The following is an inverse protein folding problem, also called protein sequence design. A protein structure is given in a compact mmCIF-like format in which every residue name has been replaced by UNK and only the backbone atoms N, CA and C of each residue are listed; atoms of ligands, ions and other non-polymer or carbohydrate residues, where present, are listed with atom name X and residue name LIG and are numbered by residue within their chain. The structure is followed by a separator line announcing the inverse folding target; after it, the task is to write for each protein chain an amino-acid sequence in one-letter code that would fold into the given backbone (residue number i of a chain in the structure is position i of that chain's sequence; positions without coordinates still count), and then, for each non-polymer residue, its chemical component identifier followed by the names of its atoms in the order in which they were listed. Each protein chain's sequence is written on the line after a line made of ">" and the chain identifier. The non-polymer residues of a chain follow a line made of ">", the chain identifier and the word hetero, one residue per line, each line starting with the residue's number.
data_IF_072591681216
#
_entry.id   IF_072591681216
#
_cell.length_a   1.000
_cell.length_b   1.000
_cell.length_c   1.000
_cell.angle_alpha   90.00
_cell.angle_beta   90.00
_cell.angle_gamma   90.00
#
_symmetry.space_group_name_H-M   'P 1'
#
loop_
_entity.id
_entity.type
_entity.pdbx_description
1 polymer ?
#
# COMPACT_ATOMS: atom_id res chain seq x y z
N UNK A 1 -4.25 -17.12 11.42
CA UNK A 1 -3.82 -16.64 12.47
C UNK A 1 -2.54 -16.48 13.10
N UNK A 2 -2.48 -15.47 13.57
CA UNK A 2 -0.73 -15.19 13.56
C UNK A 2 -0.59 -15.12 15.61
N UNK A 3 0.31 -16.34 16.08
CA UNK A 3 0.22 -16.02 17.52
C UNK A 3 1.27 -15.15 17.49
N UNK A 4 0.57 -13.90 18.43
CA UNK A 4 1.91 -12.82 19.22
C UNK A 4 2.52 -13.18 20.39
N UNK A 5 3.64 -13.83 20.42
CA UNK A 5 3.96 -14.02 22.24
C UNK A 5 3.90 -12.57 22.89
N UNK A 6 3.87 -13.12 24.43
CA UNK A 6 3.60 -11.51 25.42
C UNK A 6 3.88 -12.23 26.80
N UNK A 7 4.20 -11.48 27.76
CA UNK A 7 4.48 -11.42 28.90
C UNK A 7 4.05 -10.04 29.97
N UNK A 8 3.66 -10.80 30.74
CA UNK A 8 2.84 -10.09 31.64
C UNK A 8 3.70 -10.03 33.21
N UNK A 9 4.02 -8.64 33.50
CA UNK A 9 5.00 -8.73 34.19
C UNK A 9 3.96 -8.28 35.92
N UNK A 10 4.77 -8.62 37.08
CA UNK A 10 3.96 -8.07 38.20
C UNK A 10 3.65 -6.42 38.48
N UNK A 11 4.06 -6.10 37.88
CA UNK A 11 2.94 -4.60 37.55
C UNK A 11 1.62 -4.48 36.82
N UNK A 12 1.34 -5.87 36.41
CA UNK A 12 0.51 -6.03 35.64
C UNK A 12 0.23 -5.43 33.92
N UNK A 13 1.70 -5.01 33.77
CA UNK A 13 2.00 -4.58 32.05
C UNK A 13 2.15 -5.62 31.27
N UNK A 14 1.67 -5.78 30.37
CA UNK A 14 1.80 -6.58 28.73
C UNK A 14 3.09 -6.07 28.08
N UNK A 15 3.60 -7.21 27.39
CA UNK A 15 4.48 -6.66 26.28
C UNK A 15 5.17 -7.48 25.58
N UNK A 16 5.03 -7.39 24.07
CA UNK A 16 4.90 -8.53 23.01
C UNK A 16 6.42 -7.97 22.63
N UNK A 17 7.54 -8.99 22.27
CA UNK A 17 8.96 -9.45 22.23
C UNK A 17 9.26 -10.48 21.68
N UNK A 18 10.08 -10.70 21.02
CA UNK A 18 10.90 -11.39 20.71
C UNK A 18 11.63 -12.66 22.47
N UNK A 19 11.98 -14.18 22.25
CA UNK A 19 12.13 -14.74 23.58
C UNK A 19 13.36 -14.07 23.66
N UNK A 20 14.10 -13.97 22.68
CA UNK A 20 15.98 -13.37 22.95
C UNK A 20 15.74 -12.13 23.60
N UNK A 21 14.96 -11.33 23.28
CA UNK A 21 15.09 -10.07 23.61
C UNK A 21 14.03 -10.00 25.17
N UNK A 22 13.28 -10.89 25.59
CA UNK A 22 12.66 -11.14 26.73
C UNK A 22 13.31 -11.71 27.64
N UNK A 23 14.59 -11.73 27.50
CA UNK A 23 15.59 -13.27 28.23
C UNK A 23 16.50 -11.63 28.88
N UNK A 24 16.89 -11.02 27.79
CA UNK A 24 17.88 -9.52 28.06
C UNK A 24 16.86 -8.42 28.96
N UNK A 25 15.23 -8.94 28.68
CA UNK A 25 14.83 -7.24 29.58
C UNK A 25 14.83 -8.24 31.37
N UNK A 26 14.23 -9.39 31.07
CA UNK A 26 14.12 -10.08 32.61
C UNK A 26 15.40 -10.04 33.54
N UNK A 27 16.10 -9.83 32.53
CA UNK A 27 17.86 -9.24 33.73
C UNK A 27 17.67 -7.92 33.96
N UNK A 28 17.49 -6.96 33.07
CA UNK A 28 17.79 -5.53 33.64
C UNK A 28 16.27 -5.33 34.21
N UNK A 29 15.03 -6.08 34.55
CA UNK A 29 13.94 -5.96 35.56
C UNK A 29 14.04 -6.30 36.87
N UNK A 30 15.45 -6.94 37.50
CA UNK A 30 16.48 -7.11 38.70
C UNK A 30 16.68 -5.39 39.48
N UNK A 31 16.78 -4.84 38.31
CA UNK A 31 17.03 -3.24 38.73
C UNK A 31 15.22 -2.10 38.29
N UNK A 32 15.04 -0.98 39.34
CA UNK A 32 14.03 -0.29 39.59
C UNK A 32 13.59 0.83 38.52
N UNK A 33 14.02 0.13 37.21
CA UNK A 33 14.44 0.55 36.26
C UNK A 33 12.85 0.59 35.08
N UNK A 34 12.79 2.27 34.70
CA UNK A 34 11.22 2.52 34.67
C UNK A 34 11.69 2.62 32.53
N UNK A 35 11.39 1.63 32.61
CA UNK A 35 11.32 1.33 31.19
C UNK A 35 10.07 1.88 30.29
N UNK A 36 8.64 2.34 30.85
CA UNK A 36 8.14 3.37 30.21
C UNK A 36 8.50 4.67 29.84
N UNK A 37 9.22 5.36 30.89
CA UNK A 37 10.09 6.42 30.79
C UNK A 37 10.85 6.85 29.20
N UNK A 38 11.78 5.77 29.25
CA UNK A 38 11.93 5.54 28.20
C UNK A 38 11.67 5.17 26.86
N UNK A 39 10.85 3.99 26.67
CA UNK A 39 10.17 4.03 25.73
C UNK A 39 9.25 5.05 25.21
N UNK A 40 8.20 5.30 25.64
CA UNK A 40 7.52 6.18 25.60
C UNK A 40 8.15 7.91 24.54
N UNK A 41 9.16 8.06 24.84
CA UNK A 41 9.86 9.02 23.99
C UNK A 41 10.20 8.30 22.69
N UNK A 42 11.06 7.16 22.42
CA UNK A 42 11.19 6.73 20.88
C UNK A 42 9.86 6.03 20.53
N UNK A 43 9.04 5.52 20.76
CA UNK A 43 7.62 5.46 20.76
C UNK A 43 6.85 6.74 19.68
N UNK A 44 7.00 7.45 20.58
CA UNK A 44 6.57 8.92 20.20
C UNK A 44 7.24 9.45 18.91
N UNK A 45 8.80 9.62 19.07
CA UNK A 45 9.20 10.00 17.47
C UNK A 45 8.96 9.14 16.73
N UNK A 46 9.51 7.48 16.75
CA UNK A 46 8.76 6.13 15.83
C UNK A 46 7.57 6.77 15.40
N UNK A 47 6.65 7.15 16.08
CA UNK A 47 4.95 7.35 15.38
C UNK A 47 4.93 8.57 14.81
N UNK A 48 6.01 9.99 14.95
CA UNK A 48 5.93 10.92 14.56
C UNK A 48 6.73 10.74 12.81
N UNK A 49 7.85 9.78 12.93
CA UNK A 49 8.45 9.74 12.17
C UNK A 49 7.71 9.05 10.66
N UNK A 50 7.06 7.71 11.43
CA UNK A 50 6.43 7.32 10.27
C UNK A 50 4.76 7.99 9.42
N UNK A 51 4.30 9.00 10.85
CA UNK A 51 3.37 9.37 10.43
C UNK A 51 3.47 10.16 9.04
N UNK A 52 5.25 11.43 8.98
CA UNK A 52 5.19 11.74 7.81
C UNK A 52 5.80 10.88 6.55
N UNK A 53 6.13 10.09 7.26
CA UNK A 53 6.44 9.57 5.96
C UNK A 53 5.54 8.08 5.27
N UNK A 54 4.33 7.74 5.88
CA UNK A 54 2.93 7.30 5.53
C UNK A 54 2.58 8.02 4.12
N UNK A 55 2.47 10.13 4.65
CA UNK A 55 2.14 11.36 3.65
C UNK A 55 2.81 11.20 2.46
N UNK A 56 4.12 11.32 2.42
CA UNK A 56 5.27 10.70 1.75
C UNK A 56 5.12 9.92 0.76
N UNK A 57 5.27 8.62 1.20
CA UNK A 57 5.18 7.69 0.38
C UNK A 57 3.61 7.15 -0.44
N UNK A 58 2.62 7.94 0.12
CA UNK A 58 1.32 7.52 -0.43
C UNK A 58 1.37 8.58 -1.67
N UNK A 59 1.26 9.57 -1.47
CA UNK A 59 1.57 10.45 -2.35
C UNK A 59 2.47 9.78 -3.74
N UNK A 60 3.94 9.37 -3.35
CA UNK A 60 4.72 8.48 -4.57
C UNK A 60 3.76 7.42 -4.95
N UNK A 61 2.98 6.69 -4.50
CA UNK A 61 2.67 5.38 -4.76
C UNK A 61 1.66 5.81 -6.30
N UNK A 62 0.66 6.76 -5.55
CA UNK A 62 -0.45 7.05 -6.54
C UNK A 62 0.33 8.03 -7.78
N UNK A 63 1.51 7.84 -8.00
CA UNK A 63 2.11 8.85 -8.97
C UNK A 63 2.72 7.74 -9.57
N UNK A 64 3.32 6.70 -8.92
CA UNK A 64 3.84 5.19 -9.33
C UNK A 64 2.47 4.84 -10.58
N UNK A 65 1.70 4.58 -9.47
CA UNK A 65 0.18 4.24 -10.38
C UNK A 65 -0.11 4.93 -11.52
N UNK A 66 -0.52 6.15 -11.40
CA UNK A 66 -0.53 6.76 -12.30
C UNK A 66 0.06 7.11 -13.72
N UNK A 67 1.49 6.87 -13.76
CA UNK A 67 2.66 6.48 -14.40
C UNK A 67 2.53 5.42 -15.21
N UNK A 68 2.26 4.48 -14.39
CA UNK A 68 1.75 2.55 -14.81
C UNK A 68 0.72 2.81 -16.05
N UNK A 69 0.00 3.87 -15.20
CA UNK A 69 -1.60 3.00 -16.18
C UNK A 69 -1.25 4.06 -17.69
N UNK A 70 -0.32 4.99 -17.47
CA UNK A 70 0.02 5.63 -18.77
C UNK A 70 1.01 5.08 -19.59
N UNK A 71 1.70 4.55 -19.10
CA UNK A 71 2.45 3.35 -19.84
C UNK A 71 1.82 2.09 -20.14
N UNK A 72 0.74 1.61 -19.39
CA UNK A 72 -0.01 0.74 -19.91
C UNK A 72 -0.68 0.59 -21.24
N UNK A 73 -1.15 1.95 -20.72
CA UNK A 73 -2.05 2.88 -22.19
C UNK A 73 -1.10 2.96 -23.62
N UNK A 74 -0.03 3.39 -23.31
CA UNK A 74 0.81 3.62 -24.40
C UNK A 74 1.71 2.22 -25.51
N UNK A 75 1.47 1.14 -23.97
CA UNK A 75 2.14 -0.16 -24.87
C UNK A 75 1.35 -1.79 -25.32
N UNK A 76 0.21 -1.23 -24.47
CA UNK A 76 -0.82 -2.66 -24.75
C UNK A 76 -2.33 -1.56 -25.38
N UNK A 77 -2.96 -2.72 -26.24
CA UNK A 77 -3.93 -2.21 -26.44
C UNK A 77 -5.16 -3.73 -27.04
N UNK A 78 -6.14 -2.83 -26.64
CA UNK A 78 -7.16 -4.56 -26.27
C UNK A 78 -7.86 -5.42 -24.83
N UNK A 79 -7.31 -6.78 -24.90
CA UNK A 79 -7.41 -7.81 -24.13
C UNK A 79 -5.73 -7.36 -23.49
N UNK A 80 -4.65 -7.28 -24.17
CA UNK A 80 -3.74 -6.94 -23.48
C UNK A 80 -3.21 -5.75 -22.25
N UNK A 81 -4.49 -4.97 -22.67
CA UNK A 81 -4.33 -3.41 -21.79
C UNK A 81 -4.93 -3.91 -20.91
N UNK A 82 -6.28 -4.61 -20.67
CA UNK A 82 -7.43 -5.20 -19.75
C UNK A 82 -6.47 -6.01 -18.63
N UNK A 83 -5.15 -6.46 -19.36
CA UNK A 83 -4.59 -7.51 -18.42
C UNK A 83 -3.56 -6.80 -17.43
N UNK A 84 -2.72 -5.61 -18.46
CA UNK A 84 -1.88 -4.91 -17.62
C UNK A 84 -2.78 -4.35 -16.62
N UNK A 85 -3.86 -3.35 -16.67
CA UNK A 85 -4.83 -2.75 -15.64
C UNK A 85 -4.75 -3.89 -14.56
N UNK A 86 -5.43 -4.77 -14.86
CA UNK A 86 -5.67 -5.65 -13.64
C UNK A 86 -4.77 -6.05 -12.94
N UNK A 87 -3.69 -6.68 -13.33
CA UNK A 87 -2.04 -6.20 -12.88
C UNK A 87 -1.64 -5.10 -11.79
N UNK A 88 -1.53 -3.93 -12.29
CA UNK A 88 -1.64 -2.56 -11.77
C UNK A 88 -3.10 -2.88 -10.48
N UNK A 89 -4.34 -2.87 -10.77
CA UNK A 89 -5.27 -2.80 -9.71
C UNK A 89 -5.00 -3.69 -8.58
N UNK A 90 -4.50 -5.14 -8.86
CA UNK A 90 -4.30 -5.79 -7.94
C UNK A 90 -2.82 -5.29 -6.64
N UNK A 91 -1.97 -4.58 -7.34
CA UNK A 91 -1.10 -3.70 -6.36
C UNK A 91 -1.69 -2.61 -5.77
N UNK A 92 -2.79 -2.29 -6.09
CA UNK A 92 -3.74 -0.87 -5.49
C UNK A 92 -4.20 -1.27 -4.26
N UNK A 93 -4.67 -2.41 -3.42
CA UNK A 93 -5.60 -3.07 -2.70
C UNK A 93 -5.45 -2.45 -0.93
N UNK A 94 -4.78 -1.10 -1.08
CA UNK A 94 -4.35 0.02 0.10
C UNK A 94 -5.25 0.74 0.12
N UNK A 95 -6.15 1.04 0.65
CA UNK A 95 -7.18 2.22 0.70
C UNK A 95 -6.82 3.56 0.56
N UNK A 96 -5.51 3.83 1.38
CA UNK A 96 -5.15 5.05 1.35
C UNK A 96 -4.27 5.67 -0.05
N UNK A 97 -4.00 4.60 -1.28
CA UNK A 97 -3.62 5.04 -2.38
C UNK A 97 -4.97 5.25 -3.46
N UNK A 98 -6.08 4.99 -2.92
CA UNK A 98 -7.76 5.04 -3.91
C UNK A 98 -7.56 6.24 -3.65
N UNK A 99 -7.45 7.27 -4.98
CA UNK A 99 -8.12 8.79 -5.35
C UNK A 99 -8.66 8.38 -6.29
N UNK A 100 -9.71 9.51 -6.67
CA UNK A 100 -10.60 9.73 -7.59
C UNK A 100 -10.19 9.64 -8.22
N UNK A 101 -8.84 10.67 -8.63
CA UNK A 101 -8.62 10.55 -10.35
C UNK A 101 -7.78 8.92 -10.90
N UNK A 102 -7.48 8.80 -9.62
CA UNK A 102 -6.95 6.79 -10.37
C UNK A 102 -7.98 6.38 -10.64
N UNK A 103 -8.80 6.01 -9.96
CA UNK A 103 -10.40 5.51 -10.31
C UNK A 103 -10.79 5.84 -11.80
N UNK A 104 -10.99 7.29 -12.11
CA UNK A 104 -11.25 7.94 -13.29
C UNK A 104 -10.14 7.37 -14.31
N UNK A 105 -8.70 7.29 -14.49
CA UNK A 105 -7.88 6.88 -15.24
C UNK A 105 -8.36 5.46 -15.79
N UNK A 106 -8.68 4.44 -14.46
CA UNK A 106 -8.92 3.30 -14.95
C UNK A 106 -9.65 2.90 -15.37
N UNK A 107 -11.41 3.70 -14.86
CA UNK A 107 -12.37 3.46 -15.63
C UNK A 107 -12.31 3.60 -17.51
N UNK A 108 -11.49 5.06 -17.95
CA UNK A 108 -11.47 5.15 -18.89
C UNK A 108 -10.98 4.29 -19.57
N UNK A 109 -9.44 3.91 -19.23
CA UNK A 109 -8.69 2.97 -19.74
C UNK A 109 -9.17 2.04 -20.12
N UNK A 110 -10.03 1.62 -19.14
CA UNK A 110 -10.85 -0.26 -19.32
C UNK A 110 -12.07 -0.28 -20.25
N UNK A 111 -12.79 1.08 -20.65
CA UNK A 111 -13.54 1.42 -21.67
C UNK A 111 -12.67 1.53 -22.61
N UNK A 112 -11.50 2.11 -23.09
CA UNK A 112 -10.54 2.29 -24.51
C UNK A 112 -10.13 0.89 -24.62
N UNK A 113 -10.19 0.03 -23.67
CA UNK A 113 -9.45 -1.34 -24.25
C UNK A 113 -11.33 -2.30 -24.45
N UNK A 114 -12.26 -1.99 -23.93
CA UNK A 114 -13.06 -2.87 -24.71
C UNK A 114 -13.79 -1.97 -25.93
N UNK A 115 -13.34 -0.83 -26.33
CA UNK A 115 -13.83 -0.11 -27.83
C UNK A 115 -12.75 -0.87 -28.87
N UNK A 116 -11.85 -1.54 -28.65
CA UNK A 116 -10.86 -2.22 -29.72
C UNK A 116 -11.56 -3.83 -30.02
N UNK A 117 -13.20 -3.63 -29.68
CA UNK A 117 -14.22 -4.91 -30.43
C UNK A 117 -14.00 -4.47 -32.15
N UNK A 118 -13.89 -5.52 -33.59
CA UNK A 118 -13.70 -5.33 -34.57
C UNK A 118 -14.80 -4.82 -35.00
N UNK A 119 -16.12 -4.96 -34.31
CA UNK A 119 -17.22 -4.42 -35.07
C UNK A 119 -17.06 -2.71 -34.58
N UNK A 120 -16.45 -2.07 -33.95
CA UNK A 120 -16.35 -0.61 -33.96
C UNK A 120 -15.81 -0.06 -34.61
N UNK A 121 -14.32 -0.92 -35.26
CA UNK A 121 -13.35 -0.49 -36.60
C UNK A 121 -13.52 -0.32 -37.75
N UNK A 122 -15.39 -0.83 -37.82
CA UNK A 122 -15.72 -0.94 -39.10
C UNK A 122 -16.54 0.32 -39.71
N UNK A 123 -17.06 0.99 -38.32
CA UNK A 123 -17.65 2.27 -38.24
C UNK A 123 -16.38 3.31 -38.19
N UNK A 124 -15.23 3.56 -37.81
CA UNK A 124 -14.13 4.26 -37.73
C UNK A 124 -13.24 4.80 -39.39
N UNK A 125 -13.58 3.77 -40.76
CA UNK A 125 -12.77 4.28 -41.82
C UNK A 125 -13.62 5.44 -42.43
N UNK A 126 -12.82 6.12 -42.78
CA UNK A 126 -13.16 7.90 -43.51
C UNK A 126 -13.50 6.97 -45.01
N UNK A 127 -13.78 5.93 -45.35
CA UNK A 127 -13.94 5.90 -47.06
C UNK A 127 -15.35 6.10 -47.32
N UNK A 128 -16.36 6.31 -46.73
CA UNK A 128 -17.77 6.26 -47.20
C UNK A 128 -18.42 7.76 -46.61
N UNK A 129 -17.89 8.89 -47.08
CA UNK A 129 -18.63 10.18 -47.40
C UNK A 129 -18.30 10.83 -48.47
#
# INVERSE_FOLDING_TARGET
>A
YTFIPYVVTNQKKVFCCDVGTMMCLTELYQSNFNMEAFFNPLTTQLAKLLEGTSVSSSGYFREMIRSDIRKAREMYHGKQLSHELTSILQRLDSVECLSLDIVMNFLLSYRDAQVSSPLDAVWASPLHR
#
